data_IF_929139698250
#
_entry.id   IF_929139698250
#
_cell.length_a   1.000
_cell.length_b   1.000
_cell.length_c   1.000
_cell.angle_alpha   90.00
_cell.angle_beta   90.00
_cell.angle_gamma   90.00
#
_symmetry.space_group_name_H-M   'P 1'
#
loop_
_entity.id
_entity.type
_entity.pdbx_description
1 polymer ?
#
# COMPACT_ATOMS: atom_id res chain seq x y z
N UNK A 1 0.64 -1.24 13.26
CA UNK A 1 1.73 -2.43 13.31
C UNK A 1 1.70 -3.85 12.93
N UNK A 2 1.14 -4.79 12.81
CA UNK A 2 0.60 -6.19 12.64
C UNK A 2 1.03 -6.65 11.42
N UNK A 3 0.19 -5.03 10.80
CA UNK A 3 0.06 -5.24 8.63
C UNK A 3 1.24 -4.97 8.18
N UNK A 4 1.97 -3.91 9.03
CA UNK A 4 3.75 -3.66 8.85
C UNK A 4 4.92 -4.94 8.74
N UNK A 5 4.42 -5.87 9.97
CA UNK A 5 5.08 -7.03 10.10
C UNK A 5 5.25 -7.95 9.05
N UNK A 6 3.60 -8.16 8.81
CA UNK A 6 3.40 -8.86 7.99
C UNK A 6 4.37 -8.54 6.41
N UNK A 7 4.02 -7.46 5.92
CA UNK A 7 4.60 -7.10 4.89
C UNK A 7 6.60 -7.13 5.54
N UNK A 8 6.95 -7.19 5.97
CA UNK A 8 8.29 -6.64 6.18
C UNK A 8 8.99 -8.27 6.02
N UNK A 9 7.50 -9.37 6.73
CA UNK A 9 7.86 -10.65 6.89
C UNK A 9 8.37 -11.31 5.49
N UNK A 10 7.87 -10.80 4.34
CA UNK A 10 8.23 -11.28 2.74
C UNK A 10 9.48 -11.35 2.45
N UNK A 11 10.24 -12.33 2.01
CA UNK A 11 11.35 -12.89 1.56
C UNK A 11 11.66 -12.02 0.49
N UNK A 12 13.03 -10.96 0.32
CA UNK A 12 13.38 -10.75 -0.54
C UNK A 12 12.44 -9.65 -1.61
N UNK A 13 11.61 -9.09 -1.08
CA UNK A 13 10.81 -8.12 -1.92
C UNK A 13 9.30 -8.25 -2.49
N UNK A 14 9.25 -10.07 -2.50
CA UNK A 14 7.96 -10.77 -2.75
C UNK A 14 8.82 -10.87 -4.36
N UNK A 15 10.25 -10.89 -5.00
CA UNK A 15 10.78 -11.19 -6.12
C UNK A 15 10.75 -12.51 -6.62
N UNK A 16 11.31 -13.22 -4.84
CA UNK A 16 11.51 -14.78 -5.01
C UNK A 16 10.51 -15.06 -5.59
N UNK A 17 9.30 -15.33 -5.41
CA UNK A 17 8.18 -15.49 -5.94
C UNK A 17 7.71 -15.75 -7.34
N UNK A 18 8.18 -14.66 -7.70
CA UNK A 18 7.80 -14.64 -9.53
C UNK A 18 8.50 -15.43 -10.02
N UNK A 19 9.88 -15.68 -9.91
CA UNK A 19 11.16 -16.31 -10.46
C UNK A 19 10.78 -17.82 -9.88
N UNK A 20 10.20 -18.16 -9.15
CA UNK A 20 10.29 -19.59 -8.57
C UNK A 20 8.75 -20.04 -9.62
N UNK A 21 8.17 -19.11 -9.29
CA UNK A 21 6.81 -19.52 -10.48
C UNK A 21 6.93 -19.66 -11.92
N UNK A 22 7.76 -18.09 -12.19
CA UNK A 22 7.81 -18.77 -13.78
C UNK A 22 8.70 -18.65 -14.19
N UNK A 23 10.21 -18.85 -13.54
CA UNK A 23 11.44 -19.31 -14.20
C UNK A 23 11.94 -20.60 -13.69
N UNK A 24 11.50 -21.08 -12.70
CA UNK A 24 12.62 -22.35 -12.31
C UNK A 24 11.17 -23.62 -12.54
N UNK A 25 11.36 -24.56 -13.51
CA UNK A 25 10.75 -25.52 -13.28
C UNK A 25 10.50 -26.86 -12.30
N UNK A 26 10.86 -26.73 -11.58
CA UNK A 26 11.22 -27.65 -10.60
C UNK A 26 10.05 -27.04 -9.14
N UNK A 27 9.66 -25.62 -9.26
CA UNK A 27 8.35 -25.36 -8.53
C UNK A 27 7.33 -24.56 -9.29
N UNK A 28 7.70 -24.42 -10.34
CA UNK A 28 6.63 -23.38 -11.33
C UNK A 28 5.05 -24.38 -11.22
N UNK A 29 5.39 -25.72 -11.27
CA UNK A 29 3.95 -26.63 -11.29
C UNK A 29 3.45 -26.40 -9.60
N UNK A 30 4.20 -26.70 -8.81
CA UNK A 30 3.67 -26.53 -7.42
C UNK A 30 2.88 -25.50 -7.24
N UNK A 31 3.84 -24.32 -7.48
CA UNK A 31 3.27 -22.79 -7.28
C UNK A 31 1.87 -22.59 -7.98
N UNK A 32 2.00 -23.13 -9.23
CA UNK A 32 0.93 -22.59 -10.41
C UNK A 32 -0.73 -23.67 -9.73
N UNK A 33 -0.41 -24.81 -8.86
CA UNK A 33 -1.58 -25.32 -7.93
C UNK A 33 -2.27 -24.43 -7.17
N UNK A 34 -1.53 -23.30 -6.68
CA UNK A 34 -1.91 -22.86 -5.70
C UNK A 34 -3.12 -21.80 -5.74
N UNK A 35 -3.99 -21.54 -4.98
CA UNK A 35 -5.19 -20.12 -5.08
C UNK A 35 -5.00 -19.04 -5.33
N UNK A 36 -5.22 -18.16 -6.62
CA UNK A 36 -4.80 -16.92 -7.20
C UNK A 36 -5.55 -16.01 -6.14
N UNK A 37 -4.86 -14.79 -5.64
CA UNK A 37 -5.48 -14.16 -5.27
C UNK A 37 -6.83 -13.53 -5.34
N UNK A 38 -7.90 -13.23 -5.08
CA UNK A 38 -8.93 -12.55 -5.72
C UNK A 38 -9.46 -11.32 -5.27
N UNK A 39 -8.27 -10.29 -4.70
CA UNK A 39 -7.82 -9.47 -4.79
C UNK A 39 -6.71 -8.89 -4.98
N UNK A 40 -6.41 -7.65 -6.66
CA UNK A 40 -5.04 -7.57 -6.59
C UNK A 40 -5.01 -6.10 -5.84
N UNK A 41 -3.57 -5.30 -5.45
CA UNK A 41 -3.76 -3.97 -5.19
C UNK A 41 -2.62 -3.55 -5.44
N UNK A 42 -2.38 -2.55 -6.13
CA UNK A 42 -1.29 -1.89 -6.83
C UNK A 42 -1.75 -0.87 -6.16
N UNK A 43 -0.37 -0.09 -6.04
CA UNK A 43 -0.30 1.46 -5.35
C UNK A 43 1.27 1.92 -5.80
N UNK A 44 0.64 3.28 -6.71
CA UNK A 44 1.33 4.06 -8.13
C UNK A 44 2.38 4.67 -6.89
N UNK A 45 2.22 5.35 -5.82
CA UNK A 45 3.23 6.02 -5.28
C UNK A 45 2.73 7.46 -5.51
N UNK A 46 3.17 8.71 -5.13
CA UNK A 46 2.87 10.09 -4.75
C UNK A 46 3.80 10.61 -5.75
N UNK A 47 2.62 11.34 -6.68
CA UNK A 47 3.22 12.49 -7.90
C UNK A 47 3.20 13.36 -7.05
N UNK A 48 4.39 14.47 -7.16
CA UNK A 48 4.26 15.88 -7.35
C UNK A 48 3.69 16.57 -8.45
N UNK A 49 2.50 17.51 -8.34
CA UNK A 49 1.84 18.00 -8.86
C UNK A 49 2.59 19.02 -10.10
N UNK A 50 2.42 18.65 -11.45
CA UNK A 50 2.97 19.32 -12.64
C UNK A 50 2.77 20.66 -12.11
N UNK A 51 3.94 21.82 -12.10
CA UNK A 51 4.23 23.14 -11.56
C UNK A 51 3.87 23.52 -10.36
N UNK A 52 4.07 22.95 -8.98
CA UNK A 52 4.29 22.81 -7.69
C UNK A 52 5.79 23.26 -7.25
N UNK A 53 6.37 24.98 -8.15
CA UNK A 53 7.47 25.34 -7.07
C UNK A 53 8.91 24.94 -8.06
N UNK A 54 8.84 24.65 -8.97
CA UNK A 54 9.93 24.51 -9.94
C UNK A 54 9.75 25.18 -11.30
N UNK A 55 10.41 26.45 -11.48
CA UNK A 55 10.50 26.78 -13.22
C UNK A 55 11.47 25.82 -13.80
N UNK A 56 11.36 23.92 -13.44
CA UNK A 56 12.39 23.82 -14.43
C UNK A 56 11.37 22.46 -14.87
N UNK A 57 10.99 22.88 -16.29
CA UNK A 57 10.18 21.43 -17.53
C UNK A 57 11.02 20.35 -16.50
N UNK A 58 10.67 19.39 -15.78
CA UNK A 58 10.93 18.02 -16.04
C UNK A 58 10.72 16.87 -16.94
N UNK A 59 11.58 16.67 -18.03
CA UNK A 59 11.27 15.97 -19.29
C UNK A 59 10.07 14.94 -18.94
N UNK A 60 9.54 14.12 -17.88
CA UNK A 60 9.06 13.19 -17.40
C UNK A 60 7.87 13.78 -17.08
N UNK A 61 7.51 14.64 -16.80
CA UNK A 61 6.20 14.84 -16.43
C UNK A 61 4.79 14.37 -16.94
N UNK A 62 3.67 13.56 -16.44
CA UNK A 62 2.79 13.46 -17.05
C UNK A 62 2.04 14.27 -17.55
N UNK A 63 1.50 14.39 -18.79
CA UNK A 63 1.31 15.40 -19.71
C UNK A 63 -0.21 16.03 -19.68
N UNK A 64 -0.70 15.96 -18.37
CA UNK A 64 -2.03 16.80 -18.09
C UNK A 64 -3.08 15.29 -17.71
N UNK A 65 -3.81 15.86 -17.66
CA UNK A 65 -5.25 14.84 -17.55
C UNK A 65 -5.37 13.84 -18.48
N UNK A 66 -4.33 13.93 -19.60
CA UNK A 66 -4.75 12.47 -20.51
C UNK A 66 -4.61 10.89 -19.70
N UNK A 67 -5.45 10.32 -19.68
CA UNK A 67 -5.36 9.01 -19.08
C UNK A 67 -4.78 8.67 -20.21
N UNK A 68 -3.37 8.25 -19.76
CA UNK A 68 -2.45 6.86 -19.95
C UNK A 68 -3.21 5.67 -19.99
N UNK A 69 -4.38 5.42 -19.88
CA UNK A 69 -4.25 4.07 -19.54
C UNK A 69 -4.78 3.32 -20.95
N UNK A 70 -4.30 2.26 -21.21
CA UNK A 70 -4.88 1.19 -21.89
C UNK A 70 -5.84 0.63 -21.34
N UNK A 71 -7.21 0.68 -22.33
CA UNK A 71 -8.06 -0.20 -22.41
C UNK A 71 -8.02 -1.67 -22.13
N UNK A 72 -8.66 -2.75 -21.30
CA UNK A 72 -7.92 -3.59 -20.87
C UNK A 72 -9.47 -4.49 -22.39
N UNK A 73 -8.74 -5.50 -23.27
CA UNK A 73 -9.57 -6.12 -23.96
C UNK A 73 -10.74 -6.56 -23.26
N UNK A 74 -12.41 -6.78 -23.69
CA UNK A 74 -13.19 -7.27 -23.37
C UNK A 74 -12.96 -8.45 -23.11
N UNK A 75 -11.90 -8.87 -24.02
CA UNK A 75 -11.47 -10.80 -24.28
C UNK A 75 -10.67 -11.41 -23.90
N UNK A 76 -9.93 -10.26 -22.60
CA UNK A 76 -8.54 -10.54 -22.05
C UNK A 76 -9.03 -11.06 -20.72
N UNK A 77 -8.84 -12.28 -19.90
CA UNK A 77 -9.14 -12.85 -18.85
C UNK A 77 -8.53 -12.05 -17.55
N UNK A 78 -9.34 -11.72 -16.75
CA UNK A 78 -9.25 -11.25 -15.31
C UNK A 78 -8.22 -11.68 -14.63
N UNK A 79 -7.33 -11.66 -14.26
CA UNK A 79 -6.14 -11.70 -13.00
C UNK A 79 -6.79 -12.03 -11.59
N UNK A 80 -7.55 -11.06 -11.15
CA UNK A 80 -8.35 -10.85 -10.07
C UNK A 80 -10.03 -10.56 -10.01
N UNK A 81 -10.85 -11.21 -9.42
CA UNK A 81 -11.86 -10.79 -9.18
C UNK A 81 -12.27 -9.55 -8.80
N UNK A 82 -11.44 -8.49 -7.99
CA UNK A 82 -11.67 -7.39 -7.61
C UNK A 82 -9.87 -6.58 -8.04
N UNK A 83 -9.72 -5.94 -9.18
CA UNK A 83 -8.15 -4.87 -8.87
C UNK A 83 -8.54 -3.60 -8.46
N UNK A 84 -7.91 -3.43 -7.50
CA UNK A 84 -7.45 -1.72 -6.79
C UNK A 84 -6.42 -1.17 -7.22
N UNK A 85 -6.64 0.24 -7.46
CA UNK A 85 -5.41 0.92 -7.79
C UNK A 85 -5.35 2.20 -7.01
N UNK A 86 -4.15 2.26 -6.43
CA UNK A 86 -4.35 3.70 -5.22
C UNK A 86 -3.08 4.26 -6.11
N UNK A 87 -3.13 5.90 -6.38
CA UNK A 87 -2.59 6.87 -6.31
C UNK A 87 -2.50 8.44 -5.25
N UNK A 88 -1.56 8.94 -5.12
CA UNK A 88 -1.75 10.34 -4.41
C UNK A 88 -1.14 10.66 -5.44
N UNK A 89 -1.83 12.79 -5.87
CA UNK A 89 -1.55 13.28 -6.00
C UNK A 89 -1.21 14.59 -5.15
N UNK A 90 0.16 15.10 -5.68
CA UNK A 90 -0.17 16.53 -4.96
C UNK A 90 -1.28 17.75 -5.84
N UNK A 91 -1.95 18.34 -4.89
CA UNK A 91 -2.83 19.43 -5.50
C UNK A 91 -2.30 21.00 -4.76
N UNK A 92 -3.39 21.56 -5.03
CA UNK A 92 -2.84 23.08 -4.75
C UNK A 92 -3.78 23.04 -3.54
N UNK A 93 -4.42 22.20 -2.92
CA UNK A 93 -5.20 21.75 -1.83
C UNK A 93 -4.48 21.14 -0.50
N UNK A 94 -3.35 20.21 -1.58
CA UNK A 94 -2.92 19.14 -1.03
C UNK A 94 -2.82 18.05 -1.34
N UNK A 95 -1.79 17.26 -0.49
CA UNK A 95 -2.25 15.60 -1.18
C UNK A 95 -3.37 15.03 -1.49
N UNK A 96 -3.90 14.61 -2.65
CA UNK A 96 -5.23 13.78 -2.65
C UNK A 96 -4.91 12.57 -3.48
N UNK A 97 -5.68 11.37 -2.70
CA UNK A 97 -5.88 10.07 -2.77
C UNK A 97 -6.67 9.76 -3.78
N UNK A 98 -6.47 9.06 -4.80
CA UNK A 98 -7.11 8.40 -5.48
C UNK A 98 -7.33 6.79 -5.88
N UNK A 99 -8.92 6.80 -5.40
CA UNK A 99 -8.52 4.54 -5.72
C UNK A 99 -9.67 4.52 -6.43
N UNK A 100 -9.16 3.43 -7.45
CA UNK A 100 -10.00 3.22 -8.40
C UNK A 100 -9.89 1.81 -7.97
N UNK A 101 -11.55 1.60 -8.73
CA UNK A 101 -11.67 -0.16 -8.24
C UNK A 101 -12.40 -0.84 -9.75
N UNK A 102 -11.87 -1.84 -10.39
CA UNK A 102 -12.06 -2.23 -11.24
C UNK A 102 -12.60 -3.93 -10.96
N UNK A 103 -13.91 -4.49 -11.74
CA UNK A 103 -13.90 -5.22 -11.63
C UNK A 103 -14.98 -6.12 -13.06
N UNK A 104 -15.20 -7.12 -13.34
CA UNK A 104 -15.79 -7.81 -14.15
C UNK A 104 -17.38 -7.83 -13.81
N UNK A 105 -18.17 -7.21 -14.60
CA UNK A 105 -19.48 -7.14 -14.06
C UNK A 105 -20.00 -8.21 -13.65
N UNK A 106 -20.28 -9.41 -14.25
CA UNK A 106 -20.25 -10.72 -14.30
C UNK A 106 -20.27 -11.27 -13.40
N UNK A 107 -19.22 -10.89 -12.17
CA UNK A 107 -18.54 -11.54 -11.03
C UNK A 107 -19.60 -10.71 -10.18
N UNK A 108 -18.96 -9.80 -9.72
CA UNK A 108 -19.88 -8.61 -8.80
C UNK A 108 -20.56 -7.18 -9.25
N UNK A 109 -21.74 -7.10 -7.98
CA UNK A 109 -22.67 -6.15 -7.99
C UNK A 109 -22.28 -4.63 -8.29
N UNK A 110 -22.22 -3.58 -8.90
CA UNK A 110 -21.41 -2.22 -8.96
C UNK A 110 -21.82 -2.00 -7.83
N UNK A 111 -22.91 -1.90 -7.07
CA UNK A 111 -23.65 -2.07 -5.44
C UNK A 111 -22.60 -2.40 -4.45
N UNK A 112 -22.46 -3.25 -4.59
CA UNK A 112 -21.52 -3.80 -3.61
C UNK A 112 -20.17 -3.02 -3.67
N UNK A 113 -19.54 -3.37 -5.06
CA UNK A 113 -18.08 -2.39 -4.80
C UNK A 113 -18.14 -0.82 -4.52
N UNK A 114 -19.23 -0.67 -4.78
CA UNK A 114 -19.57 0.97 -4.20
C UNK A 114 -19.35 1.08 -2.70
N UNK A 115 -19.76 0.11 -2.01
CA UNK A 115 -19.76 0.32 -0.66
C UNK A 115 -18.21 -0.32 -0.23
N UNK A 116 -18.19 -1.28 -0.93
CA UNK A 116 -16.47 -1.52 -0.39
C UNK A 116 -15.54 0.07 -0.76
N UNK A 117 -15.74 0.53 -1.79
CA UNK A 117 -14.78 1.35 -1.89
C UNK A 117 -15.61 2.96 -0.84
N UNK A 118 -16.75 3.14 -0.18
CA UNK A 118 -16.92 4.00 0.66
C UNK A 118 -16.55 3.45 1.98
N UNK A 119 -16.72 2.14 2.40
CA UNK A 119 -16.04 1.73 3.65
C UNK A 119 -14.54 1.97 3.94
N UNK A 120 -14.07 1.57 2.66
CA UNK A 120 -12.33 1.52 2.50
C UNK A 120 -11.65 2.61 2.27
N UNK A 121 -12.56 3.53 2.16
CA UNK A 121 -12.21 5.59 2.30
C UNK A 121 -12.65 5.94 3.77
N UNK A 122 -14.04 5.31 4.58
CA UNK A 122 -13.78 5.30 5.78
C UNK A 122 -12.75 4.90 6.29
N UNK A 123 -12.36 3.97 6.58
CA UNK A 123 -10.97 3.28 7.20
C UNK A 123 -10.25 4.36 6.62
N UNK A 124 -9.69 4.34 6.24
CA UNK A 124 -8.53 5.10 5.28
C UNK A 124 -8.54 6.38 6.64
N UNK A 125 -9.49 7.28 6.29
CA UNK A 125 -9.83 8.77 7.09
C UNK A 125 -9.80 8.21 8.26
N UNK A 126 -10.37 7.52 9.18
CA UNK A 126 -10.27 6.83 10.21
C UNK A 126 -8.82 6.44 10.68
N UNK A 127 -8.01 5.95 9.77
CA UNK A 127 -6.46 5.68 10.12
C UNK A 127 -6.01 7.21 10.35
N UNK A 128 -5.98 7.88 8.97
CA UNK A 128 -5.78 9.40 8.87
C UNK A 128 -5.77 10.51 10.23
N UNK A 129 -7.16 9.93 10.96
CA UNK A 129 -7.51 10.74 12.32
C UNK A 129 -6.43 10.34 13.02
N UNK A 130 -6.64 8.67 12.85
CA UNK A 130 -5.86 8.42 14.43
C UNK A 130 -4.28 8.64 14.37
N UNK A 131 -3.28 8.58 13.16
CA UNK A 131 -1.95 9.02 13.07
C UNK A 131 -1.66 10.33 13.14
N UNK A 132 -2.73 11.69 13.52
CA UNK A 132 -2.61 12.65 13.91
C UNK A 132 -2.48 12.80 15.30
N UNK A 133 -3.12 11.77 15.85
CA UNK A 133 -3.24 11.75 17.48
C UNK A 133 -1.73 11.36 18.10
N UNK A 134 -2.22 12.04 19.71
CA UNK A 134 -0.65 11.97 20.23
C UNK A 134 -0.01 10.41 20.59
N UNK A 135 -1.27 9.90 20.66
CA UNK A 135 -0.89 8.02 20.92
C UNK A 135 -0.49 7.12 19.27
N UNK A 136 -0.19 8.06 18.49
CA UNK A 136 -0.23 7.41 17.08
C UNK A 136 1.29 7.18 16.80
N UNK A 137 1.60 6.16 16.51
CA UNK A 137 3.51 6.02 15.60
C UNK A 137 3.37 4.46 16.74
N UNK A 138 4.66 4.87 16.91
CA UNK A 138 5.41 3.34 18.24
C UNK A 138 6.60 2.36 17.01
N UNK A 139 7.42 2.26 17.38
CA UNK A 139 8.18 1.50 16.99
C UNK A 139 7.81 -0.16 16.83
N UNK A 140 7.75 -0.74 15.64
CA UNK A 140 7.79 -2.73 15.85
C UNK A 140 9.25 -3.22 15.86
N UNK A 141 9.25 -4.33 15.67
CA UNK A 141 10.14 -5.61 16.21
C UNK A 141 11.28 -5.13 14.68
N UNK A 142 10.40 -4.82 13.67
CA UNK A 142 11.31 -4.83 11.93
C UNK A 142 11.81 -3.73 12.14
N UNK A 143 12.13 -2.81 13.08
CA UNK A 143 12.24 -1.84 13.09
C UNK A 143 14.01 -1.71 13.57
N UNK A 144 14.30 -2.64 14.32
CA UNK A 144 15.46 -3.73 15.08
C UNK A 144 15.87 -4.49 14.33
N UNK A 145 16.36 -4.37 13.20
CA UNK A 145 16.61 -5.53 12.24
C UNK A 145 17.81 -6.39 13.31
N UNK A 146 19.13 -5.55 14.37
CA UNK A 146 20.09 -5.98 15.17
C UNK A 146 19.75 -6.97 16.44
N UNK A 147 18.13 -6.80 16.52
CA UNK A 147 18.37 -6.95 17.54
C UNK A 147 16.83 -8.56 17.43
N UNK A 148 16.34 -9.41 18.14
CA UNK A 148 15.42 -10.08 18.33
C UNK A 148 14.52 -10.03 19.10
N UNK A 149 13.71 -8.77 19.10
CA UNK A 149 12.50 -8.36 19.91
C UNK A 149 11.19 -8.90 19.65
N UNK A 150 10.51 -9.02 20.49
CA UNK A 150 9.11 -9.12 20.45
C UNK A 150 7.97 -8.13 20.31
N UNK A 151 6.92 -7.52 20.58
CA UNK A 151 6.03 -6.28 20.45
C UNK A 151 6.11 -6.23 21.67
N UNK A 152 6.19 -6.56 22.69
CA UNK A 152 5.59 -6.22 24.15
C UNK A 152 7.09 -5.54 24.57
N UNK A 153 8.23 -6.04 24.46
CA UNK A 153 9.56 -5.87 24.69
C UNK A 153 9.77 -4.01 23.87
N UNK A 154 9.73 -4.34 22.51
CA UNK A 154 9.62 -2.53 21.83
C UNK A 154 8.81 -2.04 22.77
N UNK A 155 7.24 -2.46 22.79
CA UNK A 155 6.56 -1.23 24.01
C UNK A 155 7.33 -0.81 25.08
N UNK A 156 7.80 -1.83 25.63
CA UNK A 156 8.38 -1.48 27.30
C UNK A 156 9.79 -1.02 26.75
N UNK A 157 10.28 -0.57 25.80
CA UNK A 157 11.53 0.01 25.62
C UNK A 157 10.97 1.53 25.43
N UNK A 158 10.07 1.41 24.61
CA UNK A 158 9.75 3.04 24.23
C UNK A 158 8.87 3.59 25.74
N UNK A 159 8.33 2.82 26.79
CA UNK A 159 7.94 3.37 27.59
C UNK A 159 8.78 3.82 28.83
N UNK A 160 9.78 2.62 28.38
CA UNK A 160 11.31 3.54 29.16
C UNK A 160 11.95 4.76 28.82
N UNK A 161 12.21 4.72 27.49
CA UNK A 161 12.37 5.96 26.85
C UNK A 161 11.71 7.40 27.24
N UNK A 162 10.28 7.03 27.02
CA UNK A 162 9.35 8.06 27.29
C UNK A 162 9.95 8.91 28.73
N UNK A 163 10.19 7.96 29.56
CA UNK A 163 10.23 8.30 31.18
C UNK A 163 11.60 8.94 31.01
N UNK A 164 12.53 9.01 30.42
CA UNK A 164 13.98 9.35 30.79
C UNK A 164 14.22 10.86 29.85
N UNK A 165 12.86 10.71 28.75
CA UNK A 165 12.92 12.04 28.14
C UNK A 165 12.10 13.43 29.30
N UNK A 166 10.82 13.15 29.74
CA UNK A 166 10.42 13.83 31.02
C UNK A 166 11.42 13.89 32.03
N UNK A 167 11.92 13.15 32.53
CA UNK A 167 13.37 13.10 33.62
C UNK A 167 14.56 14.13 33.39
N UNK A 168 14.31 13.97 32.48
CA UNK A 168 15.95 15.00 31.98
C UNK A 168 15.85 16.21 32.20
N UNK A 169 14.62 17.28 32.49
CA UNK A 169 14.26 18.42 32.59
C UNK A 169 14.30 19.22 33.42
N UNK A 170 14.77 18.24 34.89
CA UNK A 170 14.52 18.97 36.53
C UNK A 170 15.74 19.17 37.24
#
# INVERSE_FOLDING_TARGET
KRVKEQVQAVPGDGLGHGLLRHLNPETASALAGLPVPQVGFNYLGRFAAAGAGSDVVVPWQTAGDTAVGGAADPGMPVLHALAAGAVVADTASGPELTLTLSWPAALLDETDVEELGRAWLGLLNGLAAHTAGPQAGGHTPSDFSLLDLDQDEVDDLEALAAELDEGRFL
#
